data_IF_037812901675
#
_entry.id   IF_037812901675
#
_cell.length_a   1.000
_cell.length_b   1.000
_cell.length_c   1.000
_cell.angle_alpha   90.00
_cell.angle_beta   90.00
_cell.angle_gamma   90.00
#
_symmetry.space_group_name_H-M   'P 1'
#
loop_
_entity.id
_entity.type
_entity.pdbx_description
1 polymer ?
#
# COMPACT_ATOMS: atom_id res chain seq x y z
N UNK A 1 11.63 -11.00 -59.01
CA UNK A 1 9.84 -10.34 -58.51
C UNK A 1 9.75 -10.83 -57.78
N UNK A 2 9.44 -11.33 -56.66
CA UNK A 2 9.20 -10.04 -55.50
C UNK A 2 7.59 -10.01 -54.91
N UNK A 3 7.85 -10.11 -53.54
CA UNK A 3 7.11 -9.40 -52.56
C UNK A 3 6.33 -10.69 -51.17
N UNK A 4 7.64 -10.22 -50.54
CA UNK A 4 7.72 -10.45 -49.46
C UNK A 4 6.44 -9.09 -48.53
N UNK A 5 5.61 -9.61 -47.74
CA UNK A 5 4.32 -9.13 -47.07
C UNK A 5 4.28 -9.95 -46.10
N UNK A 6 5.47 -8.88 -45.35
CA UNK A 6 5.38 -9.25 -43.93
C UNK A 6 3.95 -8.22 -43.02
N UNK A 7 2.96 -9.21 -42.66
CA UNK A 7 1.40 -8.49 -42.08
C UNK A 7 2.52 -7.83 -40.96
N UNK A 8 2.44 -6.84 -40.08
CA UNK A 8 2.51 -6.08 -39.33
C UNK A 8 1.83 -6.61 -38.13
N UNK A 9 2.42 -7.83 -37.03
CA UNK A 9 1.80 -8.22 -36.10
C UNK A 9 2.04 -7.31 -34.69
N UNK A 10 0.94 -6.44 -34.93
CA UNK A 10 1.44 -5.78 -33.55
C UNK A 10 0.67 -6.44 -32.77
N UNK A 11 1.76 -7.28 -32.08
CA UNK A 11 0.98 -8.26 -30.57
C UNK A 11 0.10 -6.49 -29.88
N UNK A 12 -0.72 -6.83 -29.40
CA UNK A 12 -1.71 -6.06 -28.37
C UNK A 12 -0.40 -6.29 -27.07
N UNK A 13 0.43 -6.01 -27.14
CA UNK A 13 0.54 -5.81 -25.47
C UNK A 13 -0.12 -5.68 -24.59
N UNK A 14 -0.28 -7.18 -23.74
CA UNK A 14 -1.25 -6.98 -22.34
C UNK A 14 -0.77 -6.15 -21.75
N UNK A 15 -1.57 -4.66 -22.26
CA UNK A 15 -1.55 -3.77 -21.11
C UNK A 15 -3.03 -4.37 -20.13
N UNK A 16 -2.76 -5.42 -19.75
CA UNK A 16 -3.61 -5.90 -18.76
C UNK A 16 -3.50 -4.58 -17.52
N UNK A 17 -4.74 -3.64 -17.77
CA UNK A 17 -4.85 -2.47 -16.79
C UNK A 17 -4.84 -3.39 -15.33
N UNK A 18 -4.24 -3.29 -14.39
CA UNK A 18 -4.09 -3.84 -12.99
C UNK A 18 -5.32 -3.43 -12.95
N UNK A 19 -6.90 -3.52 -13.33
CA UNK A 19 -8.19 -3.88 -12.74
C UNK A 19 -8.06 -4.99 -11.31
N UNK A 20 -7.66 -3.98 -10.12
CA UNK A 20 -7.62 -5.16 -9.25
C UNK A 20 -8.92 -4.89 -8.43
N UNK A 21 -9.78 -6.52 -8.52
CA UNK A 21 -10.63 -6.76 -7.81
C UNK A 21 -11.02 -6.49 -6.98
N UNK A 22 -12.00 -6.19 -6.56
CA UNK A 22 -12.89 -5.35 -4.67
C UNK A 22 -12.44 -6.75 -4.28
N UNK A 23 -12.68 -7.96 -4.97
CA UNK A 23 -11.99 -9.32 -3.77
C UNK A 23 -10.07 -9.55 -3.35
N UNK A 24 -9.59 -8.95 -5.01
CA UNK A 24 -8.28 -8.41 -4.69
C UNK A 24 -8.03 -7.65 -3.51
N UNK A 25 -8.64 -6.27 -3.71
CA UNK A 25 -7.90 -5.24 -2.95
C UNK A 25 -8.69 -5.52 -1.16
N UNK A 26 -9.71 -6.18 -1.12
CA UNK A 26 -10.18 -7.14 0.26
C UNK A 26 -9.14 -7.86 1.22
N UNK A 27 -8.52 -8.31 0.36
CA UNK A 27 -8.02 -9.63 0.77
C UNK A 27 -6.86 -8.60 0.95
N UNK A 28 -6.34 -7.96 0.49
CA UNK A 28 -5.08 -7.12 0.72
C UNK A 28 -4.69 -6.55 1.97
N UNK A 29 -6.03 -5.76 2.23
CA UNK A 29 -6.68 -5.46 3.57
C UNK A 29 -6.33 -5.84 4.30
N UNK A 30 -7.28 -7.29 4.50
CA UNK A 30 -7.19 -7.98 5.16
C UNK A 30 -5.69 -8.86 5.77
N UNK A 31 -5.29 -9.07 4.64
CA UNK A 31 -3.60 -9.96 5.20
C UNK A 31 -2.98 -8.47 5.77
N UNK A 32 -3.10 -7.58 5.61
CA UNK A 32 -2.16 -6.23 6.47
C UNK A 32 -2.69 -6.28 7.17
N UNK A 33 -4.07 -6.04 7.85
CA UNK A 33 -4.59 -6.01 9.27
C UNK A 33 -3.84 -7.16 10.05
N UNK A 34 -3.91 -8.50 9.44
CA UNK A 34 -3.09 -9.56 10.10
C UNK A 34 -1.72 -9.28 10.15
N UNK A 35 -0.60 -8.80 9.36
CA UNK A 35 0.48 -8.57 9.68
C UNK A 35 0.59 -7.21 10.84
N UNK A 36 -0.09 -6.35 10.92
CA UNK A 36 0.09 -5.44 11.26
C UNK A 36 -0.45 -5.51 12.77
N UNK A 37 -1.26 -6.66 13.10
CA UNK A 37 -2.25 -7.07 14.63
C UNK A 37 -0.52 -7.82 14.84
N UNK A 38 0.25 -8.20 14.12
CA UNK A 38 1.43 -8.95 14.89
C UNK A 38 2.52 -8.23 15.30
N UNK A 39 2.25 -6.94 14.62
CA UNK A 39 3.66 -5.79 15.57
C UNK A 39 3.94 -5.31 14.18
N UNK A 40 4.75 -3.90 14.69
CA UNK A 40 5.29 -3.40 13.68
C UNK A 40 6.98 -4.32 12.76
N UNK A 41 6.59 -4.06 11.39
CA UNK A 41 7.16 -5.03 10.89
C UNK A 41 8.33 -4.19 10.64
N UNK A 42 9.60 -4.96 10.33
CA UNK A 42 10.83 -4.56 10.67
C UNK A 42 12.02 -5.43 9.96
N UNK A 43 12.99 -4.67 9.45
CA UNK A 43 14.25 -5.29 8.50
C UNK A 43 14.75 -6.71 8.12
N UNK A 44 13.97 -7.24 9.65
CA UNK A 44 13.78 -8.79 10.01
C UNK A 44 12.98 -9.67 9.23
N UNK A 45 12.01 -9.07 9.25
CA UNK A 45 10.38 -9.39 9.29
C UNK A 45 10.59 -8.78 7.25
N UNK A 46 10.79 -9.89 6.34
CA UNK A 46 11.21 -9.79 5.39
C UNK A 46 9.96 -9.82 4.39
N UNK A 47 8.82 -10.39 5.18
CA UNK A 47 7.46 -10.27 4.52
C UNK A 47 7.16 -9.43 4.79
N UNK A 48 6.73 -8.68 5.86
CA UNK A 48 6.31 -7.26 6.18
C UNK A 48 6.90 -6.37 5.12
N UNK A 49 8.10 -6.22 4.67
CA UNK A 49 8.48 -5.31 3.72
C UNK A 49 8.14 -5.24 2.74
N UNK A 50 8.40 -6.93 1.94
CA UNK A 50 7.19 -7.12 0.28
C UNK A 50 5.85 -7.09 0.54
N UNK A 51 4.91 -6.93 1.51
CA UNK A 51 3.99 -6.81 1.48
C UNK A 51 3.02 -5.04 1.51
N UNK A 52 4.56 -4.22 2.37
CA UNK A 52 4.43 -2.69 2.20
C UNK A 52 4.76 -2.48 0.76
N UNK A 53 5.82 -3.21 0.03
CA UNK A 53 6.05 -2.89 -1.62
C UNK A 53 4.68 -3.16 -2.36
N UNK A 54 4.19 -4.17 -2.55
CA UNK A 54 2.85 -4.72 -2.86
C UNK A 54 1.79 -3.66 -2.79
N UNK A 55 1.74 -2.86 -1.50
CA UNK A 55 0.80 -2.04 -1.60
C UNK A 55 0.94 -0.59 -2.00
N UNK A 56 2.38 -0.92 -1.74
CA UNK A 56 2.63 1.08 -2.89
C UNK A 56 2.49 0.41 -4.41
N UNK A 57 2.60 -0.56 -4.88
CA UNK A 57 2.47 -0.82 -6.27
C UNK A 57 0.92 -0.83 -6.67
N UNK A 58 0.01 -1.07 -5.73
CA UNK A 58 -1.31 -1.50 -5.88
C UNK A 58 -1.68 -0.10 -6.13
N UNK A 59 -1.27 0.95 -4.79
CA UNK A 59 -1.94 2.26 -4.45
C UNK A 59 -1.31 3.31 -5.62
N UNK A 60 -0.13 2.78 -6.38
CA UNK A 60 0.24 3.40 -7.27
C UNK A 60 -0.78 3.39 -8.92
N UNK A 61 -0.42 1.97 -8.51
CA UNK A 61 -1.68 1.85 -10.09
C UNK A 61 -2.54 2.12 -9.89
N UNK A 62 -3.56 2.33 -8.89
CA UNK A 62 -4.93 3.07 -9.13
C UNK A 62 -5.04 4.49 -9.64
N UNK A 63 -3.74 5.22 -9.79
CA UNK A 63 -3.37 6.53 -10.58
C UNK A 63 -4.53 7.67 -9.68
N UNK A 64 -5.16 7.43 -8.44
CA UNK A 64 -6.00 8.31 -7.61
C UNK A 64 -5.37 9.20 -6.93
N UNK A 65 -6.09 10.73 -7.07
CA UNK A 65 -4.95 11.60 -6.39
C UNK A 65 -5.53 11.54 -5.26
N UNK A 66 -6.38 11.08 -4.70
CA UNK A 66 -6.83 11.13 -3.10
C UNK A 66 -6.05 10.19 -2.10
N UNK A 67 -5.47 9.29 -3.25
CA UNK A 67 -4.25 8.45 -2.39
C UNK A 67 -2.91 8.85 -2.43
N UNK A 68 -2.46 9.77 -2.99
CA UNK A 68 -1.13 10.19 -3.35
C UNK A 68 -0.21 10.25 -1.89
N UNK A 69 -1.01 10.69 -0.89
CA UNK A 69 -0.69 11.47 0.19
C UNK A 69 0.10 9.76 1.31
N UNK A 70 -1.32 8.70 1.16
CA UNK A 70 -1.07 7.49 1.52
C UNK A 70 -0.02 6.73 0.40
N UNK A 71 0.56 6.78 -0.18
CA UNK A 71 1.52 6.62 -0.95
C UNK A 71 3.13 6.90 -0.57
N UNK A 72 3.20 7.79 -0.59
CA UNK A 72 4.36 8.86 0.08
C UNK A 72 4.30 8.62 1.29
N UNK A 73 3.47 8.43 2.13
CA UNK A 73 3.46 7.93 3.72
C UNK A 73 4.11 6.43 3.37
N UNK A 74 3.52 5.23 2.60
CA UNK A 74 3.80 3.94 2.53
C UNK A 74 5.60 4.14 2.00
N UNK A 75 5.97 5.12 1.12
CA UNK A 75 7.09 4.91 0.68
C UNK A 75 8.16 5.16 2.15
N UNK A 76 8.17 6.35 2.67
CA UNK A 76 8.40 6.65 3.77
C UNK A 76 8.72 5.60 4.76
N UNK A 77 7.92 4.85 5.00
CA UNK A 77 7.40 3.80 6.12
C UNK A 77 8.48 2.78 5.42
N UNK A 78 8.56 2.20 4.23
CA UNK A 78 9.05 1.22 3.93
C UNK A 78 10.70 1.44 3.77
N UNK A 79 11.28 2.75 3.49
CA UNK A 79 12.07 3.51 3.65
C UNK A 79 13.02 3.47 4.66
N UNK A 80 12.15 3.78 6.14
CA UNK A 80 12.35 3.80 7.48
C UNK A 80 12.76 2.43 7.93
N UNK A 81 11.57 1.28 7.83
CA UNK A 81 11.83 -0.07 8.15
C UNK A 81 13.36 -0.50 7.17
N UNK A 82 13.90 -0.31 6.38
CA UNK A 82 14.91 -0.97 5.41
C UNK A 82 15.88 -0.27 6.22
N UNK A 83 15.62 0.49 7.19
CA UNK A 83 17.56 1.07 7.48
C UNK A 83 17.67 0.15 8.49
N UNK A 84 19.11 0.16 9.15
CA UNK A 84 19.69 -1.13 10.15
C UNK A 84 19.16 -0.69 11.34
N UNK A 85 19.01 0.69 11.40
CA UNK A 85 18.58 1.00 13.16
C UNK A 85 17.50 2.54 12.63
N UNK A 86 15.65 1.68 12.45
CA UNK A 86 14.83 2.52 12.43
C UNK A 86 14.85 3.05 13.40
N UNK A 87 15.13 4.95 12.91
CA UNK A 87 14.43 5.69 14.10
C UNK A 87 12.57 5.61 14.51
N UNK A 88 12.57 5.73 15.67
CA UNK A 88 11.25 4.99 16.04
C UNK A 88 10.20 6.58 16.46
N UNK A 89 10.82 7.72 16.10
CA UNK A 89 10.25 8.59 16.28
C UNK A 89 9.72 8.86 14.85
N UNK A 90 10.78 9.07 13.90
CA UNK A 90 10.09 9.22 12.62
C UNK A 90 9.11 7.84 12.26
N UNK A 91 8.97 6.79 12.76
CA UNK A 91 7.93 5.90 12.84
C UNK A 91 7.17 6.04 13.31
N UNK A 92 6.69 6.60 13.90
CA UNK A 92 5.81 6.94 14.83
C UNK A 92 4.55 7.74 14.40
N UNK A 93 6.14 9.21 13.52
CA UNK A 93 4.97 10.06 12.55
C UNK A 93 4.76 9.63 11.57
N UNK A 94 5.10 8.47 10.48
CA UNK A 94 4.50 8.28 9.54
C UNK A 94 3.16 7.48 9.77
N UNK A 95 3.14 6.39 11.11
CA UNK A 95 2.20 5.98 10.97
C UNK A 95 0.85 6.51 11.67
N UNK A 96 1.50 7.48 12.32
CA UNK A 96 0.29 8.04 12.78
C UNK A 96 -0.35 9.11 11.31
N UNK A 97 0.55 9.73 10.42
CA UNK A 97 0.09 10.37 9.35
C UNK A 97 -0.25 9.31 8.53
N UNK A 98 0.08 8.36 8.08
CA UNK A 98 -0.70 6.96 7.46
C UNK A 98 -1.76 6.85 7.78
N UNK A 99 -2.28 6.40 9.54
CA UNK A 99 -3.24 5.84 9.75
C UNK A 99 -4.45 7.54 9.82
N UNK A 100 -4.47 8.53 9.67
CA UNK A 100 -5.13 9.77 9.48
C UNK A 100 -5.43 9.38 8.49
N UNK A 101 -4.64 9.72 7.02
CA UNK A 101 -4.88 9.67 5.59
C UNK A 101 -5.98 8.13 5.30
N UNK A 102 -5.24 7.42 5.82
CA UNK A 102 -6.22 6.31 5.25
C UNK A 102 -7.61 6.22 5.73
N UNK A 103 -7.85 6.94 7.16
CA UNK A 103 -9.78 6.93 7.45
C UNK A 103 -9.95 8.18 6.48
N UNK A 104 -9.34 9.32 5.97
CA UNK A 104 -9.91 9.83 5.37
C UNK A 104 -10.38 9.73 3.90
N UNK A 105 -9.40 8.27 3.65
CA UNK A 105 -10.08 7.81 2.78
C UNK A 105 -11.17 7.01 2.60
N UNK A 106 -11.08 6.41 3.72
CA UNK A 106 -12.41 5.46 4.39
C UNK A 106 -13.84 6.35 4.11
N UNK A 107 -13.46 7.64 4.36
CA UNK A 107 -14.68 8.46 4.98
C UNK A 107 -15.44 9.03 3.67
N UNK A 108 -14.14 9.09 2.32
CA UNK A 108 -14.56 9.16 1.34
C UNK A 108 -14.34 7.82 0.29
N UNK A 109 -14.65 6.94 0.96
CA UNK A 109 -14.97 5.69 -0.08
C UNK A 109 -16.60 5.33 -0.17
N UNK A 110 -17.13 5.18 -1.26
CA UNK A 110 -18.28 5.33 -1.19
C UNK A 110 -18.68 3.43 -1.56
N UNK A 111 -18.08 2.63 -1.27
CA UNK A 111 -17.92 1.00 -1.59
C UNK A 111 -17.42 0.44 0.11
N UNK A 112 -18.16 -0.56 0.26
CA UNK A 112 -17.27 -1.55 1.24
C UNK A 112 -16.51 -1.52 2.08
N UNK A 113 -15.01 -0.88 1.28
CA UNK A 113 -14.09 -0.42 2.56
C UNK A 113 -13.99 0.47 3.52
N UNK A 114 -15.47 1.31 3.59
CA UNK A 114 -14.84 2.62 5.28
C UNK A 114 -14.62 1.79 6.07
N UNK A 115 -15.45 0.45 6.40
CA UNK A 115 -15.33 -0.19 8.03
C UNK A 115 -13.75 -0.70 7.83
N UNK A 116 -13.14 -1.86 6.91
CA UNK A 116 -11.43 -2.22 6.86
C UNK A 116 -10.64 -1.27 6.79
N UNK A 117 -10.63 -0.10 5.74
CA UNK A 117 -9.70 1.26 6.23
C UNK A 117 -9.86 2.01 7.49
N UNK A 118 -11.57 1.87 7.67
CA UNK A 118 -11.18 2.78 9.04
C UNK A 118 -10.47 1.86 9.84
N UNK A 119 -10.32 0.42 10.27
CA UNK A 119 -9.90 -0.18 10.87
C UNK A 119 -8.34 0.25 11.17
N UNK A 120 -8.01 -0.41 9.58
CA UNK A 120 -6.78 -0.15 9.53
C UNK A 120 -6.19 0.91 9.75
N UNK A 121 -6.58 2.39 9.57
CA UNK A 121 -6.42 3.35 10.06
C UNK A 121 -6.01 3.73 11.74
N UNK A 122 -6.62 3.35 12.38
CA UNK A 122 -6.60 2.97 13.95
C UNK A 122 -5.69 2.20 14.42
N UNK A 123 -5.44 1.03 13.87
CA UNK A 123 -4.18 0.16 14.13
C UNK A 123 -3.21 0.83 13.65
N UNK A 124 -3.22 1.08 12.81
CA UNK A 124 -1.71 2.36 12.44
C UNK A 124 -1.54 3.66 13.48
N UNK A 125 -2.38 4.26 13.59
CA UNK A 125 -2.63 5.60 14.75
C UNK A 125 -1.87 5.03 16.14
N UNK A 126 -2.37 3.82 16.50
CA UNK A 126 -2.38 2.73 17.65
C UNK A 126 -0.54 2.67 17.67
N UNK A 127 0.03 1.86 16.57
CA UNK A 127 1.36 1.30 16.50
C UNK A 127 2.11 2.58 16.50
N UNK A 128 1.70 3.30 16.26
CA UNK A 128 2.49 5.11 16.06
C UNK A 128 2.42 5.15 17.48
N UNK A 129 1.61 5.47 18.43
CA UNK A 129 1.40 5.82 19.68
C UNK A 129 2.08 4.42 20.67
N UNK A 130 2.24 3.53 20.35
CA UNK A 130 3.22 2.86 21.29
C UNK A 130 4.96 3.25 20.91
N UNK A 131 5.29 3.21 19.29
CA UNK A 131 6.47 4.07 19.34
C UNK A 131 6.89 5.14 19.70
N UNK A 132 6.39 5.90 19.77
CA UNK A 132 6.49 7.49 20.21
C UNK A 132 6.53 7.79 22.14
N UNK A 133 6.85 6.56 22.90
CA UNK A 133 6.69 6.58 24.06
C UNK A 133 8.06 5.88 24.19
#
# INVERSE_FOLDING_TARGET
>A
MDSITPTPQSTPTPTVPLEVSDEQNSALVEDTLTLLNEGVPSRQNKHGLSEIGRWEEVLRASGRPGLAKITQEMTALREQLSQENPDSHTLAEIMASLGNETIKVAEEAANGYTAPLTHLGKILIKLGSTLSR
#
